data_IF_570459453204
#
_entry.id   IF_570459453204
#
_cell.length_a   1.000
_cell.length_b   1.000
_cell.length_c   1.000
_cell.angle_alpha   90.00
_cell.angle_beta   90.00
_cell.angle_gamma   90.00
#
_symmetry.space_group_name_H-M   'P 1'
#
loop_
_entity.id
_entity.type
_entity.pdbx_description
1 polymer ?
#
# COMPACT_ATOMS: atom_id res chain seq x y z
N UNK A 1 -6.62 3.85 -27.04
CA UNK A 1 -6.30 3.77 -25.70
C UNK A 1 -7.73 2.53 -24.92
N UNK A 2 -6.65 1.24 -24.46
CA UNK A 2 -7.77 0.29 -24.17
C UNK A 2 -7.49 0.30 -22.23
N UNK A 3 -8.61 1.25 -21.88
CA UNK A 3 -8.59 1.12 -20.46
C UNK A 3 -9.34 0.05 -20.13
N UNK A 4 -9.23 -1.07 -20.05
CA UNK A 4 -9.63 -2.11 -19.92
C UNK A 4 -9.95 -2.34 -18.28
N UNK A 5 -10.44 -2.03 -17.74
CA UNK A 5 -10.86 -1.98 -15.77
C UNK A 5 -11.06 -3.24 -15.32
N UNK A 6 -10.89 -4.01 -16.66
CA UNK A 6 -11.47 -5.92 -15.97
C UNK A 6 -10.09 -6.00 -15.55
N UNK A 7 -8.64 -5.39 -15.18
CA UNK A 7 -7.32 -6.38 -14.66
C UNK A 7 -7.61 -6.40 -13.16
N UNK A 8 -8.07 -4.77 -12.29
CA UNK A 8 -8.03 -5.11 -10.96
C UNK A 8 -9.28 -4.21 -10.53
N UNK A 9 -9.81 -4.64 -9.14
CA UNK A 9 -10.67 -4.67 -8.73
C UNK A 9 -11.52 -2.89 -8.74
N UNK A 10 -13.07 -3.05 -8.47
CA UNK A 10 -13.36 -1.71 -8.39
C UNK A 10 -13.19 -0.84 -6.80
N UNK A 11 -12.67 -1.45 -5.75
CA UNK A 11 -12.61 -1.07 -4.82
C UNK A 11 -11.02 -1.82 -4.33
N UNK A 12 -10.49 -0.60 -3.62
CA UNK A 12 -9.44 -0.26 -3.33
C UNK A 12 -9.23 0.30 -1.71
N UNK A 13 -8.79 -0.69 -0.82
CA UNK A 13 -8.51 -0.39 0.45
C UNK A 13 -7.61 0.42 0.75
N UNK A 14 -7.62 1.47 1.59
CA UNK A 14 -6.15 2.66 1.62
C UNK A 14 -6.09 2.20 3.15
N UNK A 15 -4.47 2.34 2.63
CA UNK A 15 -3.91 2.00 4.50
C UNK A 15 -3.32 3.57 4.41
N UNK A 16 -3.67 3.61 6.09
CA UNK A 16 -2.68 4.81 6.23
C UNK A 16 -1.61 4.91 7.30
N UNK A 17 -0.20 5.36 7.08
CA UNK A 17 0.73 4.98 7.95
C UNK A 17 1.42 6.47 8.41
N UNK A 18 2.80 6.80 9.39
CA UNK A 18 3.27 8.18 9.89
C UNK A 18 4.31 8.47 8.65
N UNK A 19 4.99 7.40 8.24
CA UNK A 19 5.80 7.62 7.26
C UNK A 19 5.46 6.76 6.07
N UNK A 20 4.27 7.06 5.34
CA UNK A 20 3.82 6.50 4.10
C UNK A 20 5.15 6.34 2.70
N UNK A 21 5.78 7.24 2.98
CA UNK A 21 7.29 6.95 1.90
C UNK A 21 8.19 5.92 1.81
N UNK A 22 8.54 5.54 3.69
CA UNK A 22 9.38 4.59 3.73
C UNK A 22 8.26 3.53 3.70
N UNK A 23 7.43 2.97 3.87
CA UNK A 23 6.39 2.21 4.29
C UNK A 23 5.69 1.73 2.59
N UNK A 24 6.28 2.73 1.69
CA UNK A 24 5.69 1.82 0.49
C UNK A 24 7.22 1.51 -0.41
N UNK A 25 8.15 2.26 0.27
CA UNK A 25 9.38 1.36 -0.27
C UNK A 25 9.95 -0.10 0.71
N UNK A 26 8.91 -0.40 1.77
CA UNK A 26 8.91 -1.52 2.47
C UNK A 26 8.04 -2.58 1.59
N UNK A 27 6.95 -2.00 1.19
CA UNK A 27 5.91 -2.92 0.54
C UNK A 27 6.54 -3.49 -0.64
N UNK A 28 7.14 -2.48 -1.42
CA UNK A 28 7.73 -2.53 -2.91
C UNK A 28 9.34 -4.17 -2.54
N UNK A 29 9.93 -3.92 -1.30
CA UNK A 29 11.18 -4.68 -0.91
C UNK A 29 10.74 -6.06 -0.70
N UNK A 30 10.02 -5.83 0.16
CA UNK A 30 9.35 -7.00 1.07
C UNK A 30 8.39 -8.25 0.03
N UNK A 31 7.24 -7.04 -0.05
CA UNK A 31 6.33 -7.97 -1.14
C UNK A 31 6.62 -7.72 -2.22
N UNK A 32 6.91 -7.50 -3.52
CA UNK A 32 7.19 -7.10 -4.77
C UNK A 32 6.06 -6.51 -4.93
N UNK A 33 5.54 -5.92 -4.16
CA UNK A 33 4.76 -4.17 -4.45
C UNK A 33 5.35 -3.49 -5.74
N UNK A 34 4.33 -2.97 -6.67
CA UNK A 34 4.70 -1.92 -7.83
C UNK A 34 4.11 -0.97 -7.63
N UNK A 35 5.10 0.59 -7.95
CA UNK A 35 4.16 1.76 -7.56
C UNK A 35 3.32 2.00 -9.16
N UNK A 36 2.17 2.15 -8.87
CA UNK A 36 1.43 3.06 -9.88
C UNK A 36 1.39 4.10 -10.44
N UNK A 37 0.81 4.82 -8.83
CA UNK A 37 0.53 6.06 -8.92
C UNK A 37 1.52 6.70 -7.39
N UNK A 38 2.21 7.63 -7.54
CA UNK A 38 2.68 8.16 -6.22
C UNK A 38 2.65 9.98 -6.19
N UNK A 39 1.62 10.55 -5.68
CA UNK A 39 1.49 11.79 -5.56
C UNK A 39 1.93 12.36 -4.37
N UNK A 40 3.19 12.95 -4.37
CA UNK A 40 4.09 13.66 -3.62
C UNK A 40 3.21 14.46 -2.88
N UNK A 41 2.99 14.50 -1.57
CA UNK A 41 2.76 15.91 -0.72
C UNK A 41 4.03 16.97 -0.28
N UNK A 42 3.25 17.72 0.84
CA UNK A 42 5.14 19.04 1.23
C UNK A 42 5.87 17.93 2.58
N UNK A 43 7.21 18.43 2.54
CA UNK A 43 7.92 17.97 3.32
C UNK A 43 8.36 16.79 2.95
N UNK A 44 7.97 16.06 1.80
CA UNK A 44 8.48 14.18 1.76
C UNK A 44 7.78 13.30 2.14
N UNK A 45 6.10 13.89 2.16
CA UNK A 45 4.83 13.57 2.49
C UNK A 45 4.49 12.33 1.25
N UNK A 46 3.62 11.61 1.11
CA UNK A 46 2.70 10.90 0.40
C UNK A 46 1.20 11.59 0.72
N UNK A 47 0.52 12.39 -0.55
CA UNK A 47 -0.49 12.45 -0.31
C UNK A 47 -1.39 11.69 -1.03
N UNK A 48 -1.04 10.65 -1.70
CA UNK A 48 -2.08 9.52 -2.53
C UNK A 48 -1.12 8.77 -3.70
N UNK A 49 -1.27 7.53 -3.40
CA UNK A 49 -0.30 6.77 -3.98
C UNK A 49 -0.98 5.69 -4.47
N UNK A 50 -0.82 4.61 -5.30
CA UNK A 50 -1.39 3.43 -5.56
C UNK A 50 -0.45 2.84 -6.05
N UNK A 51 -0.31 1.55 -5.19
CA UNK A 51 0.28 0.21 -5.06
C UNK A 51 -0.28 -0.78 -5.82
N UNK A 52 0.20 -2.12 -6.65
CA UNK A 52 -0.28 -2.99 -7.12
C UNK A 52 0.58 -4.28 -6.68
N UNK A 53 -0.12 -5.44 -6.88
CA UNK A 53 0.36 -6.47 -6.20
C UNK A 53 -0.40 -7.79 -7.44
N UNK A 54 0.06 -8.48 -8.38
CA UNK A 54 -0.81 -9.13 -9.00
C UNK A 54 -1.70 -8.50 -9.80
N UNK A 55 -2.98 -8.27 -9.28
CA UNK A 55 -4.55 -8.14 -9.73
C UNK A 55 -4.90 -7.11 -8.84
N UNK A 56 -4.31 -7.14 -7.73
CA UNK A 56 -4.75 -6.49 -6.63
C UNK A 56 -3.87 -4.69 -6.36
N UNK A 57 -4.77 -3.54 -6.01
CA UNK A 57 -4.28 -2.22 -5.87
C UNK A 57 -4.54 -1.66 -4.20
N UNK A 58 -3.58 -1.38 -3.71
CA UNK A 58 -3.80 -0.69 -2.62
C UNK A 58 -3.68 0.89 -2.72
N UNK A 59 -4.14 1.76 -1.91
CA UNK A 59 -3.75 2.94 -1.71
C UNK A 59 -3.41 3.10 -0.65
N UNK A 60 -2.22 3.89 -0.22
CA UNK A 60 -0.46 3.98 0.70
C UNK A 60 -0.73 5.73 0.98
N UNK A 61 -0.65 6.11 1.50
CA UNK A 61 -0.95 7.79 2.22
C UNK A 61 -0.53 7.77 3.70
N UNK A 62 -0.31 9.51 3.84
CA UNK A 62 0.41 9.79 5.53
C UNK A 62 -1.20 9.61 6.20
N UNK A 63 -1.01 9.79 7.14
CA UNK A 63 -1.83 9.40 8.33
C UNK A 63 -2.28 10.91 8.66
N UNK A 64 -1.57 12.29 7.95
CA UNK A 64 -2.21 12.90 8.38
C UNK A 64 -2.51 14.00 7.12
N UNK A 65 -2.33 13.06 5.89
CA UNK A 65 -2.90 13.59 4.41
C UNK A 65 -4.48 14.09 4.80
N UNK A 66 -4.88 15.06 3.66
CA UNK A 66 -5.97 15.69 3.40
C UNK A 66 -7.20 14.38 3.93
N UNK A 67 -7.15 13.48 3.62
CA UNK A 67 -8.10 12.38 3.55
C UNK A 67 -8.77 12.00 4.84
N UNK A 68 -7.63 12.49 6.18
CA UNK A 68 -7.94 12.36 7.33
C UNK A 68 -8.04 10.87 8.05
N UNK A 69 -7.19 9.96 7.72
CA UNK A 69 -7.04 8.42 8.10
C UNK A 69 -6.12 8.40 8.78
N UNK A 70 -5.94 7.77 10.01
CA UNK A 70 -5.69 7.51 11.26
C UNK A 70 -4.53 6.08 11.28
N UNK A 71 -3.22 6.10 10.81
CA UNK A 71 -2.60 4.97 10.94
C UNK A 71 -3.01 3.97 12.23
N UNK A 72 -2.67 2.85 12.42
CA UNK A 72 -2.40 1.84 13.48
C UNK A 72 -1.74 2.27 14.64
N UNK A 73 -0.52 3.01 15.03
CA UNK A 73 0.00 3.62 15.90
C UNK A 73 -0.90 4.40 16.33
N UNK A 74 -1.33 5.71 15.59
CA UNK A 74 -2.18 6.68 16.09
C UNK A 74 -3.40 6.33 16.84
N UNK A 75 -3.85 4.69 16.70
CA UNK A 75 -4.92 4.56 17.20
C UNK A 75 -5.23 3.65 17.91
N UNK A 76 -3.73 2.93 18.32
CA UNK A 76 -3.76 2.23 19.73
C UNK A 76 -4.07 0.71 18.90
N UNK A 77 -4.52 0.96 17.71
CA UNK A 77 -5.46 -0.58 17.08
C UNK A 77 -5.29 -0.70 15.99
N UNK A 78 -6.25 -1.61 14.95
CA UNK A 78 -6.18 -1.56 13.44
C UNK A 78 -7.84 -1.17 13.24
N UNK A 79 -7.96 -0.52 12.41
CA UNK A 79 -9.38 -0.26 11.70
C UNK A 79 -9.67 -1.28 10.96
N UNK A 80 -8.49 -2.40 10.34
CA UNK A 80 -8.84 -2.65 9.01
C UNK A 80 -7.55 -4.13 8.94
N UNK A 81 -7.49 -4.99 8.22
CA UNK A 81 -6.81 -6.17 7.63
C UNK A 81 -6.75 -6.21 6.22
N UNK A 82 -5.31 -6.09 5.82
CA UNK A 82 -5.14 -6.72 4.49
C UNK A 82 -4.65 -8.02 4.77
N UNK A 83 -4.80 -8.76 3.60
CA UNK A 83 -3.80 -10.61 3.77
C UNK A 83 -3.68 -10.17 2.50
N UNK A 84 -2.25 -10.80 2.09
CA UNK A 84 -1.49 -11.37 1.08
C UNK A 84 -1.61 -12.50 1.14
N UNK A 85 -1.61 -12.78 -0.22
CA UNK A 85 -1.54 -14.38 -0.89
C UNK A 85 0.03 -14.73 -1.23
N UNK A 86 1.28 -14.82 -0.71
CA UNK A 86 2.41 -14.99 -1.37
C UNK A 86 2.41 -16.83 -1.65
N UNK A 87 2.81 -17.19 -2.60
CA UNK A 87 2.96 -18.43 -3.11
C UNK A 87 3.54 -19.69 -2.56
N UNK A 88 3.47 -20.67 -1.73
CA UNK A 88 4.11 -20.97 -0.86
C UNK A 88 5.04 -21.40 -0.94
N UNK A 89 6.03 -21.82 -2.15
CA UNK A 89 7.24 -21.84 -2.81
C UNK A 89 8.02 -20.59 -2.20
N UNK A 90 7.49 -19.44 -2.19
CA UNK A 90 8.00 -18.26 -2.19
C UNK A 90 8.26 -18.04 -0.26
N UNK A 91 7.59 -18.40 0.12
CA UNK A 91 7.08 -17.95 1.87
C UNK A 91 8.04 -17.70 2.54
N UNK A 92 9.05 -19.15 2.69
CA UNK A 92 9.62 -19.39 3.54
C UNK A 92 11.03 -18.79 2.61
N UNK A 93 11.52 -18.76 1.98
CA UNK A 93 12.22 -18.05 1.35
C UNK A 93 12.50 -16.49 1.54
N UNK A 94 11.00 -16.07 1.48
CA UNK A 94 10.70 -14.58 1.78
C UNK A 94 11.05 -14.31 2.93
N UNK A 95 10.76 -15.18 4.19
CA UNK A 95 10.75 -15.07 5.28
C UNK A 95 12.46 -15.01 6.21
N UNK A 96 13.08 -15.69 5.09
CA UNK A 96 14.37 -15.38 5.48
C UNK A 96 15.30 -14.72 5.09
N UNK A 97 14.71 -13.46 4.06
CA UNK A 97 15.06 -12.04 3.75
C UNK A 97 15.77 -11.17 5.37
#
# INVERSE_FOLDING_TARGET
>A
MNNSHDDVGSVFPSVYYDDAAREIEFLVRAFGFRRRLVVPGEHGTVRHSELTFGRAVIMVADAHSEFGGRGPKSLGGTSGGLSLYLADAEVDAHCAR
#
